data_IF_343868455753
#
_entry.id   IF_343868455753
#
_cell.length_a   1.000
_cell.length_b   1.000
_cell.length_c   1.000
_cell.angle_alpha   90.00
_cell.angle_beta   90.00
_cell.angle_gamma   90.00
#
_symmetry.space_group_name_H-M   'P 1'
#
loop_
_entity.id
_entity.type
_entity.pdbx_description
1 polymer ?
#
# COMPACT_ATOMS: atom_id res chain seq x y z
N UNK A 1 -9.60 -23.91 -6.14
CA UNK A 1 -9.10 -23.02 -6.98
C UNK A 1 -7.61 -22.24 -7.04
N UNK A 2 -6.56 -22.20 -7.48
CA UNK A 2 -5.91 -21.30 -7.34
C UNK A 2 -5.89 -20.25 -7.96
N UNK A 3 -5.80 -19.20 -6.44
CA UNK A 3 -6.12 -17.51 -6.85
C UNK A 3 -5.20 -17.16 -7.92
N UNK A 4 -5.12 -16.77 -8.48
CA UNK A 4 -4.56 -15.91 -10.18
C UNK A 4 -3.81 -14.52 -9.00
N UNK A 5 -2.00 -14.68 -9.07
CA UNK A 5 -1.79 -13.58 -8.30
C UNK A 5 -1.41 -12.70 -10.01
N UNK A 6 -2.30 -11.41 -9.87
CA UNK A 6 -2.28 -10.24 -10.85
C UNK A 6 -1.08 -9.14 -10.65
N UNK A 7 -0.35 -9.44 -9.37
CA UNK A 7 0.45 -8.48 -9.19
C UNK A 7 1.65 -8.92 -8.40
N UNK A 8 2.73 -9.10 -8.12
CA UNK A 8 3.70 -8.96 -6.91
C UNK A 8 4.83 -7.90 -6.46
N UNK A 9 4.51 -7.67 -5.90
CA UNK A 9 5.49 -6.97 -5.00
C UNK A 9 6.78 -7.51 -3.81
N UNK A 10 7.59 -6.27 -3.37
CA UNK A 10 8.93 -7.56 -3.04
C UNK A 10 9.25 -6.35 -2.48
N UNK A 11 9.32 -6.55 -0.93
CA UNK A 11 9.85 -5.47 -0.10
C UNK A 11 11.20 -5.91 0.91
N UNK A 12 12.41 -5.72 0.74
CA UNK A 12 13.29 -5.90 0.94
C UNK A 12 13.76 -5.14 1.95
N UNK A 13 13.32 -5.35 3.17
CA UNK A 13 14.23 -4.95 4.61
C UNK A 13 15.45 -5.07 5.06
N UNK A 14 16.31 -4.19 5.25
CA UNK A 14 18.01 -4.19 5.56
C UNK A 14 18.38 -4.84 7.04
N UNK A 15 18.58 -5.72 7.47
CA UNK A 15 18.71 -6.20 8.56
C UNK A 15 19.26 -5.19 9.66
N UNK A 16 20.43 -4.27 8.83
CA UNK A 16 21.12 -3.54 9.95
C UNK A 16 20.39 -1.92 9.00
N UNK A 17 19.98 -0.60 9.62
CA UNK A 17 20.30 0.36 8.66
C UNK A 17 21.13 0.92 8.22
N UNK A 18 21.23 1.82 6.83
CA UNK A 18 22.43 2.07 7.06
C UNK A 18 21.93 3.98 7.10
N UNK A 19 23.63 4.66 7.51
CA UNK A 19 23.34 5.72 7.68
C UNK A 19 24.43 6.28 7.20
N UNK A 20 24.61 8.06 7.43
CA UNK A 20 24.96 9.19 6.74
C UNK A 20 25.94 8.74 5.42
N UNK A 21 26.82 8.79 5.05
CA UNK A 21 27.97 8.58 3.93
C UNK A 21 27.41 6.90 3.03
N UNK A 22 27.05 6.17 3.89
CA UNK A 22 26.87 4.85 3.95
C UNK A 22 25.42 4.72 2.77
N UNK A 23 24.38 5.57 2.84
CA UNK A 23 23.10 5.96 2.37
C UNK A 23 23.37 6.65 1.42
N UNK A 24 24.30 7.42 1.02
CA UNK A 24 24.75 7.99 -0.50
C UNK A 24 25.31 7.26 -1.35
N UNK A 25 26.43 6.60 -0.78
CA UNK A 25 26.96 5.19 -1.73
C UNK A 25 26.01 4.43 -2.20
N UNK A 26 25.21 4.01 -1.21
CA UNK A 26 24.08 3.22 -1.49
C UNK A 26 23.37 3.61 -2.40
N UNK A 27 22.68 4.46 -2.55
CA UNK A 27 21.49 5.39 -3.43
C UNK A 27 21.98 5.85 -4.98
N UNK A 28 23.50 5.92 -4.72
CA UNK A 28 24.04 5.71 -6.28
C UNK A 28 24.50 4.41 -6.65
N UNK A 29 24.75 3.72 -6.16
CA UNK A 29 24.61 2.26 -6.57
C UNK A 29 23.48 1.79 -7.33
N UNK A 30 22.41 2.58 -6.41
CA UNK A 30 20.84 2.23 -6.97
C UNK A 30 20.33 2.79 -8.33
N UNK A 31 21.30 3.90 -8.44
CA UNK A 31 20.93 5.57 -9.49
C UNK A 31 19.64 6.18 -8.74
N UNK A 32 19.76 6.30 -7.65
CA UNK A 32 18.41 7.03 -6.77
C UNK A 32 18.93 8.58 -6.60
N UNK A 33 17.92 9.40 -6.74
CA UNK A 33 19.01 10.44 -7.40
C UNK A 33 18.07 11.06 -6.16
N UNK A 34 18.85 11.03 -4.70
CA UNK A 34 18.78 11.88 -3.76
C UNK A 34 18.82 13.26 -3.34
N UNK A 35 17.70 14.22 -3.16
CA UNK A 35 17.79 15.58 -2.77
C UNK A 35 18.00 14.86 -1.22
N UNK A 36 19.66 15.32 -0.86
CA UNK A 36 19.83 15.34 0.77
C UNK A 36 18.63 14.37 1.45
N UNK A 37 18.81 13.34 2.40
CA UNK A 37 18.16 12.97 3.18
C UNK A 37 18.30 14.00 4.28
N UNK A 38 17.16 14.01 5.29
CA UNK A 38 17.79 14.13 6.52
C UNK A 38 18.74 13.59 7.04
N UNK A 39 19.43 14.13 8.10
CA UNK A 39 20.46 13.96 8.84
C UNK A 39 19.81 12.67 9.21
N UNK A 40 18.69 12.94 10.21
CA UNK A 40 18.39 11.80 10.89
C UNK A 40 17.27 10.75 9.95
N UNK A 41 17.19 10.12 8.65
CA UNK A 41 16.92 9.25 7.91
C UNK A 41 18.06 8.24 7.80
N UNK A 42 17.30 7.00 8.22
CA UNK A 42 18.15 5.62 8.56
C UNK A 42 17.30 4.94 6.85
N UNK A 43 18.40 4.78 6.25
CA UNK A 43 17.55 3.54 4.76
C UNK A 43 17.46 2.41 5.69
N UNK A 44 16.07 1.84 5.68
CA UNK A 44 15.79 0.67 6.20
C UNK A 44 15.54 -0.18 5.24
N UNK A 45 15.18 -0.09 4.07
CA UNK A 45 14.84 -1.13 2.56
C UNK A 45 14.87 -0.91 1.13
N UNK A 46 14.42 -1.68 0.20
CA UNK A 46 13.86 -1.49 -1.16
C UNK A 46 13.16 -2.01 -1.36
N UNK A 47 12.28 -1.32 -2.34
CA UNK A 47 10.75 -1.78 -3.20
C UNK A 47 11.38 -2.25 -4.60
N UNK A 48 10.74 -3.38 -4.72
CA UNK A 48 10.69 -4.00 -6.31
C UNK A 48 8.96 -4.25 -6.75
N UNK A 49 8.52 -3.89 -8.02
CA UNK A 49 7.32 -4.28 -8.42
C UNK A 49 8.13 -5.36 -9.38
N UNK A 50 7.53 -6.73 -9.52
CA UNK A 50 8.20 -7.67 -9.98
C UNK A 50 9.59 -7.95 -9.98
N UNK A 51 10.50 -7.73 -10.84
CA UNK A 51 12.07 -7.69 -10.69
C UNK A 51 12.41 -6.04 -10.95
N UNK A 52 11.41 -5.06 -11.05
CA UNK A 52 12.07 -3.61 -11.57
C UNK A 52 12.48 -3.07 -10.10
N UNK A 53 13.51 -2.82 -9.68
CA UNK A 53 13.61 -1.86 -8.57
C UNK A 53 12.19 -0.29 -8.62
N UNK A 54 11.74 0.32 -7.65
CA UNK A 54 11.17 1.01 -7.51
C UNK A 54 11.27 1.93 -6.72
N UNK A 55 11.89 2.23 -5.67
CA UNK A 55 12.01 2.74 -4.91
C UNK A 55 13.14 2.65 -3.68
N UNK A 56 12.86 3.25 -2.28
CA UNK A 56 13.48 2.79 -1.20
C UNK A 56 13.19 3.50 -0.10
N UNK A 57 13.22 2.96 0.84
CA UNK A 57 12.27 3.17 2.49
C UNK A 57 13.25 3.45 3.36
N UNK A 58 13.10 4.95 3.59
CA UNK A 58 13.60 5.44 4.74
C UNK A 58 12.86 5.75 6.41
N UNK A 59 13.22 4.94 7.40
CA UNK A 59 13.04 5.67 8.75
C UNK A 59 13.55 7.06 9.53
N UNK A 60 12.95 7.52 9.93
CA UNK A 60 12.89 8.74 10.55
C UNK A 60 13.33 8.78 11.64
N UNK A 61 14.34 9.01 12.14
CA UNK A 61 15.03 8.49 13.69
C UNK A 61 14.33 10.05 14.32
N UNK A 62 13.12 10.16 14.86
CA UNK A 62 13.12 11.00 15.49
C UNK A 62 13.59 10.98 16.88
N UNK A 63 14.51 11.51 17.18
CA UNK A 63 15.32 11.77 18.26
C UNK A 63 14.96 13.08 19.21
N UNK A 64 14.31 12.97 20.14
CA UNK A 64 14.18 13.92 21.53
C UNK A 64 15.43 14.07 22.17
N UNK A 65 15.65 15.33 21.73
CA UNK A 65 17.21 15.56 22.27
C UNK A 65 17.65 15.65 24.16
N UNK A 66 16.47 15.38 24.61
CA UNK A 66 16.72 15.64 25.98
C UNK A 66 15.77 14.67 26.86
N UNK A 67 15.34 13.18 26.56
CA UNK A 67 15.10 11.74 26.99
C UNK A 67 16.29 11.07 27.44
N UNK A 68 17.07 10.73 26.79
CA UNK A 68 18.33 9.79 26.80
C UNK A 68 19.15 9.85 28.18
N UNK A 69 19.10 11.25 29.06
CA UNK A 69 20.03 12.00 29.91
C UNK A 69 18.87 11.12 31.45
N UNK A 70 17.74 10.81 31.17
CA UNK A 70 16.83 10.35 32.36
C UNK A 70 16.06 8.99 32.41
N UNK A 71 15.77 8.64 31.95
CA UNK A 71 15.49 6.76 31.82
C UNK A 71 16.60 6.30 30.68
N UNK A 72 17.57 5.20 31.12
CA UNK A 72 18.48 4.96 29.68
C UNK A 72 17.83 3.98 29.90
N UNK A 73 16.54 3.48 29.93
CA UNK A 73 16.00 1.63 30.00
C UNK A 73 14.58 1.69 28.76
N UNK A 74 14.32 3.27 28.42
CA UNK A 74 12.77 3.34 27.87
C UNK A 74 13.26 4.49 26.93
N UNK A 75 13.24 4.44 25.56
CA UNK A 75 13.34 4.88 24.23
C UNK A 75 12.28 5.51 23.94
N UNK A 76 11.28 5.64 25.02
CA UNK A 76 9.84 5.75 25.02
C UNK A 76 9.60 7.02 24.27
N UNK A 77 9.93 7.89 23.18
CA UNK A 77 8.94 8.28 22.59
C UNK A 77 9.87 8.68 20.86
N UNK A 78 10.68 7.46 20.20
CA UNK A 78 11.19 7.82 19.22
C UNK A 78 9.46 7.16 18.20
N UNK A 79 8.79 8.14 17.77
CA UNK A 79 7.67 7.90 16.79
C UNK A 79 8.43 7.28 15.58
N UNK A 80 7.49 6.37 15.05
CA UNK A 80 8.16 5.90 14.00
C UNK A 80 7.12 6.14 12.58
N UNK A 81 8.35 7.13 11.70
CA UNK A 81 8.12 7.47 10.74
C UNK A 81 8.61 6.71 9.76
N UNK A 82 8.18 6.07 8.39
CA UNK A 82 8.55 5.20 7.47
C UNK A 82 8.38 6.37 5.96
N UNK A 83 9.07 6.54 5.37
CA UNK A 83 9.18 7.10 4.16
C UNK A 83 9.42 6.52 3.32
N UNK A 84 8.35 6.54 2.45
CA UNK A 84 8.83 5.65 0.87
C UNK A 84 9.33 6.84 -0.29
N UNK A 85 10.59 6.68 -0.89
CA UNK A 85 11.08 7.18 -1.90
C UNK A 85 11.04 6.69 -3.46
N UNK A 86 10.86 7.44 -4.02
CA UNK A 86 10.94 6.76 -5.44
C UNK A 86 12.15 6.85 -5.99
N UNK A 87 12.56 6.68 -7.21
CA UNK A 87 13.91 6.28 -7.93
C UNK A 87 14.36 7.84 -8.45
N UNK A 88 13.60 8.69 -8.33
CA UNK A 88 13.92 10.09 -8.13
C UNK A 88 14.35 11.26 -6.60
N UNK A 89 14.34 10.33 -5.96
CA UNK A 89 14.44 10.70 -4.48
C UNK A 89 13.47 11.39 -3.89
N UNK A 90 12.09 11.36 -4.48
CA UNK A 90 10.97 12.29 -3.99
C UNK A 90 9.97 11.47 -3.38
N UNK A 91 9.80 11.98 -1.81
CA UNK A 91 8.94 11.31 -1.14
C UNK A 91 6.95 11.05 -2.10
N UNK A 92 7.14 9.51 -2.32
CA UNK A 92 5.85 9.32 -2.62
C UNK A 92 4.56 8.62 -2.01
N UNK A 93 5.35 8.25 -0.21
CA UNK A 93 3.85 8.06 0.82
C UNK A 93 5.22 8.52 2.08
N UNK A 94 4.28 8.65 3.01
CA UNK A 94 4.96 8.18 4.55
C UNK A 94 3.84 7.28 5.41
N UNK A 95 4.12 6.92 6.21
CA UNK A 95 3.33 5.83 7.39
C UNK A 95 3.84 5.85 8.87
N UNK A 96 2.88 6.30 9.87
CA UNK A 96 3.47 6.68 11.20
C UNK A 96 2.76 6.43 11.98
N UNK A 97 3.31 6.16 12.71
CA UNK A 97 2.78 5.45 14.13
C UNK A 97 2.04 6.90 15.19
N UNK A 98 0.53 5.70 15.53
CA UNK A 98 -0.33 6.80 16.44
C UNK A 98 0.31 6.34 18.08
N UNK A 99 0.99 6.35 18.84
CA UNK A 99 1.29 6.22 19.86
C UNK A 99 -0.07 6.58 21.05
N UNK A 100 -0.10 7.59 21.10
CA UNK A 100 -1.42 8.45 21.99
C UNK A 100 -2.77 7.61 21.31
N UNK A 101 -3.19 7.48 20.43
CA UNK A 101 -3.96 6.47 20.08
C UNK A 101 -4.06 5.36 20.57
N UNK A 102 -2.85 4.75 20.04
CA UNK A 102 -2.49 3.42 20.75
C UNK A 102 -2.31 3.26 22.51
N UNK A 103 -2.29 3.87 23.21
CA UNK A 103 -2.31 4.04 24.38
C UNK A 103 -3.58 4.64 25.12
N UNK A 104 -4.76 5.59 24.16
CA UNK A 104 -5.81 5.06 24.58
C UNK A 104 -6.86 4.14 24.24
N UNK A 105 -6.80 3.06 23.25
CA UNK A 105 -7.09 2.21 22.90
C UNK A 105 -7.04 0.80 23.53
N UNK A 106 -5.29 0.85 24.44
CA UNK A 106 -4.52 -0.33 24.93
C UNK A 106 -5.86 -0.98 25.64
N UNK A 107 -6.68 -0.52 26.89
CA UNK A 107 -7.32 -0.76 28.00
C UNK A 107 -8.03 -1.64 27.18
N UNK A 108 -8.85 -1.72 25.95
CA UNK A 108 -9.77 -2.40 25.61
C UNK A 108 -9.42 -3.93 24.74
N UNK A 109 -8.20 -3.70 24.07
CA UNK A 109 -7.96 -5.41 23.76
C UNK A 109 -6.82 -5.64 22.69
N UNK A 110 -5.68 -5.94 22.81
CA UNK A 110 -4.95 -6.29 21.75
C UNK A 110 -3.45 -5.54 21.68
N UNK A 111 -2.37 -6.54 21.24
CA UNK A 111 -1.08 -6.04 20.57
C UNK A 111 -0.79 -4.85 19.68
N UNK A 112 -1.41 -5.21 18.58
CA UNK A 112 -1.87 -4.47 17.16
C UNK A 112 -1.30 -2.94 16.90
N UNK A 113 -0.15 -2.63 16.75
CA UNK A 113 0.25 -1.02 16.62
C UNK A 113 -1.41 -0.57 16.08
N UNK A 114 -1.28 0.88 15.63
CA UNK A 114 -2.46 1.88 14.76
C UNK A 114 -1.07 3.16 14.29
N UNK A 115 -1.34 3.11 12.92
CA UNK A 115 -0.63 4.12 11.80
C UNK A 115 -1.77 4.34 11.30
N UNK A 116 -0.84 6.31 10.46
CA UNK A 116 -1.94 6.94 9.56
C UNK A 116 -0.60 6.80 8.59
N UNK A 117 -1.50 6.94 7.59
CA UNK A 117 0.04 6.94 5.88
C UNK A 117 -0.90 8.08 5.37
N UNK A 118 0.36 8.79 5.04
CA UNK A 118 -0.50 10.32 4.04
C UNK A 118 0.53 9.69 2.39
N UNK A 119 -0.26 9.76 1.13
CA UNK A 119 0.58 9.29 -0.28
C UNK A 119 0.19 10.81 -0.71
N UNK A 120 1.56 10.87 -1.37
CA UNK A 120 1.77 11.90 -2.27
C UNK A 120 0.62 12.29 -3.30
N UNK A 121 -0.23 11.09 -3.93
CA UNK A 121 -1.35 11.59 -4.94
C UNK A 121 -2.49 11.11 -4.51
N UNK A 122 -2.74 10.99 -2.93
CA UNK A 122 -4.29 10.94 -2.27
C UNK A 122 -4.21 11.80 -1.22
N UNK A 123 -5.39 12.12 -1.27
CA UNK A 123 -5.77 13.88 -0.78
C UNK A 123 -6.16 13.64 0.65
N UNK A 124 -6.28 12.50 1.00
CA UNK A 124 -6.90 12.20 2.54
C UNK A 124 -5.38 11.47 3.25
N UNK A 125 -5.60 11.16 4.69
CA UNK A 125 -5.21 10.21 5.60
C UNK A 125 -5.52 9.05 5.52
N UNK A 126 -4.71 8.35 5.73
CA UNK A 126 -5.47 6.74 5.18
C UNK A 126 -4.96 5.98 6.92
N UNK A 127 -6.13 6.18 7.95
CA UNK A 127 -5.73 5.63 9.10
C UNK A 127 -5.82 4.18 9.15
N UNK A 128 -5.07 3.21 9.82
CA UNK A 128 -4.85 2.02 9.82
C UNK A 128 -5.23 1.66 11.26
N UNK A 129 -6.32 1.52 11.55
CA UNK A 129 -7.37 1.33 12.83
C UNK A 129 -7.15 -0.24 13.49
N UNK A 130 -7.60 -0.65 15.01
CA UNK A 130 -7.61 -1.91 15.21
C UNK A 130 -8.65 -2.04 15.70
N UNK A 131 -9.20 -3.28 14.55
CA UNK A 131 -11.32 -3.65 15.30
C UNK A 131 -10.60 -4.94 15.93
N UNK A 132 -10.70 -5.11 16.95
CA UNK A 132 -10.36 -6.71 17.55
C UNK A 132 -8.94 -6.87 17.62
N UNK A 133 -8.62 -8.25 16.99
CA UNK A 133 -7.55 -9.32 16.26
C UNK A 133 -6.82 -8.38 14.66
N UNK A 134 -7.71 -7.40 14.16
CA UNK A 134 -7.75 -7.08 12.47
C UNK A 134 -7.36 -5.65 13.02
N UNK A 135 -6.04 -5.12 12.08
CA UNK A 135 -6.17 -3.79 11.28
C UNK A 135 -7.64 -3.72 10.74
N UNK A 136 -7.78 -2.47 10.41
CA UNK A 136 -8.78 -1.99 9.61
C UNK A 136 -8.49 -0.56 8.90
N UNK A 137 -8.25 -0.11 7.42
CA UNK A 137 -8.40 0.93 6.72
C UNK A 137 -9.42 1.02 5.67
N UNK A 138 -9.57 2.39 5.34
CA UNK A 138 -10.54 2.61 4.47
C UNK A 138 -9.75 3.84 3.16
N UNK A 139 -9.98 3.68 2.13
CA UNK A 139 -9.69 4.33 0.71
C UNK A 139 -10.79 4.24 -0.13
N UNK A 140 -10.83 5.50 -0.44
CA UNK A 140 -11.99 5.92 -1.28
C UNK A 140 -11.22 4.74 -3.01
N UNK A 141 -12.20 4.26 -3.57
CA UNK A 141 -12.02 3.33 -4.21
C UNK A 141 -12.22 4.66 -5.61
N UNK A 142 -11.44 4.04 -7.06
CA UNK A 142 -11.33 4.23 -8.17
C UNK A 142 -12.61 4.19 -9.32
N UNK A 143 -13.27 3.10 -8.66
CA UNK A 143 -14.32 2.17 -9.49
C UNK A 143 -15.99 3.04 -9.19
N UNK A 144 -15.78 3.36 -7.87
CA UNK A 144 -17.46 3.57 -7.38
C UNK A 144 -17.41 4.93 -7.13
N UNK A 145 -17.37 5.87 -7.77
CA UNK A 145 -17.29 7.29 -7.68
C UNK A 145 -17.38 7.85 -6.45
N UNK A 146 -15.92 7.29 -5.86
CA UNK A 146 -15.54 7.80 -4.28
C UNK A 146 -16.50 7.35 -3.19
N UNK A 147 -17.10 5.95 -3.82
CA UNK A 147 -17.38 5.39 -2.83
C UNK A 147 -16.17 4.92 -1.16
N UNK A 148 -16.46 4.79 -0.20
CA UNK A 148 -15.16 4.33 0.96
C UNK A 148 -15.41 2.87 0.37
N UNK A 149 -14.26 2.52 0.05
CA UNK A 149 -14.02 0.17 0.19
C UNK A 149 -13.59 0.52 1.61
N UNK A 150 -13.90 -0.39 2.30
CA UNK A 150 -13.19 -0.53 3.93
C UNK A 150 -12.39 -2.29 3.44
N UNK A 151 -10.97 -1.95 4.15
CA UNK A 151 -10.45 -3.45 4.11
C UNK A 151 -10.54 -3.72 5.12
N UNK A 152 -9.97 -5.02 5.75
CA UNK A 152 -9.12 -6.22 6.57
C UNK A 152 -8.34 -6.46 7.05
N UNK A 153 -7.56 -6.39 7.46
CA UNK A 153 -5.88 -6.81 7.57
C UNK A 153 -6.40 -7.64 8.55
N UNK A 154 -6.00 -9.39 8.21
CA UNK A 154 -5.67 -9.90 9.21
C UNK A 154 -4.25 -10.92 9.79
N UNK A 155 -3.81 -11.04 10.70
CA UNK A 155 -2.91 -11.67 10.71
C UNK A 155 -3.22 -13.15 10.92
N UNK A 156 -2.37 -14.22 9.96
CA UNK A 156 -2.21 -15.74 9.94
C UNK A 156 -1.67 -16.21 11.68
N UNK A 157 -2.05 -16.85 12.45
CA UNK A 157 -1.49 -17.14 13.45
C UNK A 157 -0.38 -17.48 13.62
N UNK A 158 -0.69 -17.56 14.89
CA UNK A 158 1.47 -18.79 16.10
C UNK A 158 2.33 -18.03 15.50
N UNK A 159 2.88 -18.03 13.82
CA UNK A 159 4.34 -18.10 13.76
C UNK A 159 5.11 -17.11 14.24
N UNK A 160 6.30 -16.94 14.33
CA UNK A 160 7.31 -15.91 15.11
C UNK A 160 7.48 -14.93 13.82
N UNK A 161 6.23 -15.23 12.95
CA UNK A 161 6.86 -14.07 11.65
C UNK A 161 5.19 -13.58 10.88
N UNK A 162 4.76 -12.98 10.69
CA UNK A 162 3.38 -12.14 11.25
C UNK A 162 3.28 -12.26 9.35
N UNK A 163 2.53 -13.44 8.77
CA UNK A 163 1.58 -13.43 7.67
C UNK A 163 -0.06 -12.54 7.47
N UNK A 164 0.03 -11.81 6.54
CA UNK A 164 -1.26 -11.14 6.78
C UNK A 164 -2.00 -11.48 5.36
N UNK A 165 -3.55 -11.42 5.49
CA UNK A 165 -4.69 -11.45 4.53
C UNK A 165 -5.48 -10.01 4.48
N UNK A 166 -5.31 -9.67 3.18
CA UNK A 166 -6.13 -8.23 3.10
C UNK A 166 -7.79 -8.74 2.56
N UNK A 167 -8.49 -8.54 2.96
CA UNK A 167 -9.87 -8.92 2.56
C UNK A 167 -10.73 -7.39 1.98
N UNK A 168 -11.45 -7.29 1.65
CA UNK A 168 -12.96 -6.41 1.59
C UNK A 168 -13.78 -6.61 2.80
N UNK A 169 -14.01 -5.93 3.58
CA UNK A 169 -14.61 -5.92 4.85
C UNK A 169 -16.24 -6.47 4.32
N UNK A 170 -16.89 -5.93 3.26
CA UNK A 170 -18.00 -5.99 2.92
C UNK A 170 -18.48 -7.16 1.96
N UNK A 171 -17.07 -7.89 1.35
CA UNK A 171 -17.79 -8.81 0.85
C UNK A 171 -16.69 -10.13 1.18
N UNK A 172 -16.04 -9.80 2.15
CA UNK A 172 -15.04 -11.02 2.55
C UNK A 172 -13.91 -11.25 1.25
N UNK A 173 -13.79 -10.86 0.33
CA UNK A 173 -12.83 -11.01 -0.53
C UNK A 173 -11.65 -11.09 -0.14
N UNK A 174 -11.16 -11.87 -0.30
CA UNK A 174 -9.68 -11.80 -0.48
C UNK A 174 -8.84 -11.07 -1.58
N UNK A 175 -8.11 -9.39 -1.54
CA UNK A 175 -7.03 -8.88 -1.96
C UNK A 175 -6.01 -9.18 -2.45
N UNK A 176 -5.63 -9.12 -1.26
CA UNK A 176 -4.00 -9.48 -0.99
C UNK A 176 -3.70 -10.45 0.14
N UNK A 177 -2.49 -10.82 -0.30
CA UNK A 177 -1.56 -11.51 1.05
C UNK A 177 -0.14 -11.07 0.91
N UNK A 178 0.43 -11.02 2.36
CA UNK A 178 1.80 -10.47 2.47
C UNK A 178 2.18 -11.45 3.27
N UNK A 179 3.58 -11.40 2.31
CA UNK A 179 4.46 -13.13 3.29
C UNK A 179 5.62 -12.57 3.71
N UNK A 180 5.86 -13.11 4.86
CA UNK A 180 7.14 -12.07 5.78
C UNK A 180 7.94 -13.50 5.18
N UNK A 181 8.89 -13.29 4.57
CA UNK A 181 10.33 -14.46 4.90
C UNK A 181 11.53 -14.14 5.88
N UNK A 182 12.60 -14.78 5.91
CA UNK A 182 13.72 -15.04 6.29
C UNK A 182 14.36 -13.65 5.71
N UNK A 183 15.16 -12.79 6.30
CA UNK A 183 16.18 -11.96 5.94
C UNK A 183 15.29 -10.70 5.60
N UNK A 184 14.15 -10.31 6.01
CA UNK A 184 13.61 -9.47 6.42
C UNK A 184 12.83 -8.70 5.09
N UNK A 185 12.71 -9.89 3.66
CA UNK A 185 12.11 -10.18 2.61
C UNK A 185 10.31 -10.65 3.07
N UNK A 186 9.85 -9.71 2.25
CA UNK A 186 8.19 -9.66 2.66
C UNK A 186 7.75 -9.45 1.02
N UNK A 187 6.64 -10.44 1.10
CA UNK A 187 6.47 -10.50 -0.30
C UNK A 187 4.73 -9.95 -0.38
N UNK A 188 4.50 -9.20 -1.23
CA UNK A 188 2.79 -8.85 -1.12
C UNK A 188 2.40 -9.64 -2.57
N UNK A 189 1.36 -10.70 -2.57
CA UNK A 189 0.73 -10.48 -3.48
C UNK A 189 -1.12 -10.36 -3.72
N UNK A 190 -0.98 -9.83 -4.98
CA UNK A 190 -2.48 -8.96 -4.92
C UNK A 190 -3.40 -10.10 -5.91
N UNK A 191 -4.47 -10.21 -5.71
CA UNK A 191 -5.12 -11.47 -5.94
C UNK A 191 -6.11 -10.74 -7.29
N UNK A 192 -6.52 -9.02 -6.58
CA UNK A 192 -7.86 -8.39 -6.87
C UNK A 192 -7.02 -7.37 -8.59
N UNK A 193 -7.68 -7.75 -9.55
CA UNK A 193 -6.80 -7.00 -11.03
C UNK A 193 -7.28 -5.64 -10.87
N UNK A 194 -8.35 -4.89 -10.13
CA UNK A 194 -8.40 -3.44 -9.97
C UNK A 194 -7.44 -2.60 -9.38
N UNK A 195 -7.46 -3.60 -8.24
CA UNK A 195 -6.32 -2.94 -7.21
C UNK A 195 -5.03 -3.13 -7.59
N UNK A 196 -4.38 -4.26 -8.48
CA UNK A 196 -3.01 -4.22 -8.43
C UNK A 196 -2.62 -3.23 -9.53
N UNK A 197 -3.57 -2.23 -10.11
CA UNK A 197 -3.16 -1.16 -10.82
C UNK A 197 -3.88 0.49 -10.04
N UNK A 198 -3.85 -0.08 -8.66
CA UNK A 198 -4.16 0.93 -8.32
C UNK A 198 -2.85 1.36 -7.22
N UNK A 199 -1.91 2.45 -7.83
CA UNK A 199 -0.92 2.89 -7.31
C UNK A 199 -0.81 3.44 -5.78
N UNK A 200 -2.29 3.75 -5.23
CA UNK A 200 -2.35 4.57 -3.54
C UNK A 200 -2.40 3.22 -2.80
N UNK A 201 -3.37 2.34 -2.98
CA UNK A 201 -3.26 0.84 -2.60
C UNK A 201 -1.93 0.31 -3.00
N UNK A 202 -1.06 0.08 -3.76
CA UNK A 202 0.33 -0.52 -3.68
C UNK A 202 0.93 0.23 -2.87
N UNK A 203 1.19 1.20 -2.70
CA UNK A 203 2.00 2.10 -1.89
C UNK A 203 1.94 2.12 -0.77
N UNK A 204 0.52 2.31 0.17
CA UNK A 204 -0.08 2.11 0.92
C UNK A 204 0.23 0.56 1.64
N UNK A 205 0.34 -0.33 0.76
CA UNK A 205 0.57 -1.87 1.31
C UNK A 205 1.94 -2.16 1.31
N UNK A 206 3.17 -1.18 0.30
CA UNK A 206 4.39 -1.38 0.74
C UNK A 206 4.39 -0.89 2.10
N UNK A 207 4.31 0.47 2.52
CA UNK A 207 4.53 1.36 3.70
C UNK A 207 3.89 0.68 4.99
N UNK A 208 2.76 0.04 4.47
CA UNK A 208 2.39 -0.99 6.00
C UNK A 208 3.47 -2.64 6.05
N UNK A 209 3.56 -3.00 5.10
CA UNK A 209 4.36 -3.90 4.71
C UNK A 209 5.82 -3.71 5.83
N UNK A 210 6.36 -2.80 5.54
CA UNK A 210 7.40 -1.67 6.04
C UNK A 210 7.37 -1.76 7.79
N UNK A 211 6.40 -1.62 8.07
CA UNK A 211 6.08 -1.89 9.40
C UNK A 211 5.81 -3.24 10.57
N UNK A 212 5.95 -4.32 9.66
CA UNK A 212 6.01 -5.44 10.50
C UNK A 212 7.01 -5.65 10.91
N UNK A 213 8.29 -5.77 10.59
CA UNK A 213 9.48 -5.86 11.10
C UNK A 213 9.47 -5.07 12.59
N UNK A 214 8.74 -3.80 12.69
CA UNK A 214 8.95 -3.13 14.32
C UNK A 214 7.53 -3.66 14.89
N UNK A 215 6.52 -4.69 14.40
CA UNK A 215 5.36 -4.49 15.31
C UNK A 215 5.35 -5.40 16.65
N UNK A 216 6.69 -5.85 16.94
CA UNK A 216 7.22 -6.60 17.94
C UNK A 216 7.29 -5.90 19.22
N UNK A 217 8.67 -4.74 18.79
CA UNK A 217 9.59 -3.17 19.24
C UNK A 217 8.50 -2.63 19.68
N UNK A 218 7.26 -2.25 19.26
CA UNK A 218 6.26 -1.11 19.01
C UNK A 218 5.20 -1.88 20.02
N UNK A 219 4.44 -3.18 19.97
CA UNK A 219 4.00 -3.64 21.40
C UNK A 219 4.94 -3.87 22.52
N UNK A 220 6.22 -4.08 22.59
CA UNK A 220 6.99 -4.10 24.06
C UNK A 220 7.23 -2.59 24.17
N UNK A 221 7.26 -1.64 23.49
CA UNK A 221 7.12 -0.44 23.71
C UNK A 221 5.71 0.17 24.55
N UNK A 222 4.51 -0.37 23.99
CA UNK A 222 3.59 0.44 24.19
C UNK A 222 3.05 -0.15 25.54
N UNK A 223 3.58 -1.87 26.34
CA UNK A 223 3.32 -2.57 26.93
C UNK A 223 3.63 -1.69 28.17
N UNK A 224 5.60 -1.55 28.30
CA UNK A 224 5.92 -0.71 28.74
C UNK A 224 5.20 0.59 29.29
N UNK A 225 4.94 1.47 28.54
CA UNK A 225 4.32 3.01 29.05
C UNK A 225 3.29 2.07 29.51
N UNK A 226 2.27 1.55 29.16
CA UNK A 226 0.73 0.87 30.05
C UNK A 226 1.38 0.45 31.38
N UNK A 227 2.72 0.04 31.72
CA UNK A 227 3.09 -0.64 32.96
C UNK A 227 3.59 1.27 33.66
N UNK A 228 4.16 1.43 33.09
CA UNK A 228 4.71 2.77 34.08
C UNK A 228 3.45 4.08 34.41
N UNK A 229 2.53 3.75 33.92
CA UNK A 229 0.96 4.80 33.69
C UNK A 229 0.29 4.01 34.55
N UNK A 230 -0.05 3.01 34.58
CA UNK A 230 -0.28 1.78 36.12
C UNK A 230 0.50 2.38 37.40
N UNK A 231 1.54 2.26 37.17
CA UNK A 231 2.78 2.42 38.48
C UNK A 231 2.68 3.80 38.38
N UNK A 232 1.92 5.15 37.74
CA UNK A 232 2.07 6.57 37.80
C UNK A 232 3.35 6.70 37.73
N UNK A 233 4.27 6.41 37.41
CA UNK A 233 5.57 6.83 36.80
C UNK A 233 5.85 7.37 35.50
N UNK A 234 4.97 7.14 34.87
CA UNK A 234 4.95 8.21 33.23
C UNK A 234 4.96 9.35 33.63
N UNK A 235 5.79 10.20 33.39
CA UNK A 235 6.15 11.23 32.97
C UNK A 235 6.09 11.67 31.50
N UNK A 236 5.41 12.17 30.84
CA UNK A 236 5.00 13.13 29.81
C UNK A 236 5.78 14.99 29.48
N UNK A 237 6.50 14.76 28.83
CA UNK A 237 6.70 16.04 28.30
C UNK A 237 6.48 16.07 26.73
N UNK A 238 6.64 17.35 26.45
CA UNK A 238 5.91 17.71 24.97
C UNK A 238 7.34 17.80 24.26
N UNK A 239 7.14 17.50 22.54
CA UNK A 239 8.18 17.64 22.11
C UNK A 239 8.81 19.15 21.91
N UNK A 240 10.44 19.31 21.50
CA UNK A 240 10.32 20.95 21.18
C UNK A 240 9.83 21.38 20.03
N UNK A 241 8.95 20.62 19.38
CA UNK A 241 8.35 20.83 18.22
C UNK A 241 6.63 21.26 19.03
N UNK A 242 6.33 20.36 19.98
CA UNK A 242 4.70 20.82 20.11
C UNK A 242 5.28 22.10 21.51
N UNK A 243 6.32 21.95 21.97
CA UNK A 243 6.51 23.31 23.12
C UNK A 243 6.83 24.75 22.09
N UNK A 244 7.46 24.44 20.93
CA UNK A 244 6.93 25.57 19.78
C UNK A 244 6.40 25.67 19.18
N UNK A 245 5.01 25.12 19.17
CA UNK A 245 3.84 25.49 18.81
C UNK A 245 2.69 26.45 20.25
N UNK A 246 3.47 25.65 21.43
CA UNK A 246 2.84 25.71 22.84
C UNK A 246 3.54 27.55 23.58
N UNK A 247 4.69 27.27 22.87
CA UNK A 247 5.35 29.33 23.24
C UNK A 247 3.89 29.81 22.64
N UNK A 248 3.69 30.87 23.79
CA UNK A 248 2.72 31.71 23.35
C UNK A 248 3.39 32.15 22.06
N UNK A 249 2.25 32.97 20.93
CA UNK A 249 2.77 33.94 19.81
C UNK A 249 3.55 34.97 20.50
N UNK A 250 5.11 35.05 20.21
CA UNK A 250 5.59 36.20 21.16
C UNK A 250 4.88 37.68 20.88
N UNK A 251 5.35 38.00 21.73
CA UNK A 251 4.42 39.65 21.72
C UNK A 251 4.82 40.99 20.81
N UNK A 252 5.77 40.00 19.64
CA UNK A 252 6.61 40.64 18.67
C UNK A 252 5.76 40.12 17.44
N UNK A 253 4.78 39.97 17.11
CA UNK A 253 3.98 39.74 16.01
C UNK A 253 2.64 40.14 15.65
N UNK A 254 2.02 40.30 16.50
CA UNK A 254 0.79 41.36 16.56
C UNK A 254 1.18 42.32 15.60
N UNK A 255 0.67 42.48 14.32
CA UNK A 255 0.97 43.87 13.57
C UNK A 255 0.17 44.64 14.37
N UNK A 256 -0.09 46.15 14.36
CA UNK A 256 -0.68 47.39 14.64
C UNK A 256 -2.22 46.73 14.22
N UNK A 257 -1.79 45.99 12.56
CA UNK A 257 -3.03 45.94 11.85
C UNK A 257 -4.16 44.44 12.27
N UNK A 258 -3.34 43.73 12.54
CA UNK A 258 -4.38 42.55 13.59
C UNK A 258 -4.81 43.06 15.15
N UNK A 259 -4.13 44.10 15.79
CA UNK A 259 -4.67 44.74 16.90
C UNK A 259 -6.03 45.91 16.63
N UNK A 260 -6.00 46.15 15.19
CA UNK A 260 -7.45 46.85 15.05
C UNK A 260 -8.18 45.94 14.37
N UNK A 261 -8.05 44.73 13.94
CA UNK A 261 -9.17 44.15 13.34
C UNK A 261 -9.46 43.06 14.37
N UNK A 262 -8.78 43.16 15.83
CA UNK A 262 -9.19 42.11 17.04
C UNK A 262 -9.70 43.38 17.55
N UNK A 263 -9.90 44.99 18.10
CA UNK A 263 -10.73 45.81 18.19
C UNK A 263 -11.58 45.81 17.74
N UNK A 264 -11.99 45.49 16.11
CA UNK A 264 -12.97 45.61 15.16
C UNK A 264 -14.21 44.41 15.77
N UNK A 265 -13.31 42.88 15.97
CA UNK A 265 -14.27 41.57 16.18
C UNK A 265 -14.64 41.86 17.65
N UNK A 266 -14.38 42.81 18.90
CA UNK A 266 -14.16 42.88 19.76
C UNK A 266 -15.41 43.59 20.14
N UNK A 267 -15.86 44.75 19.39
CA UNK A 267 -16.57 45.72 19.47
C UNK A 267 -17.93 45.33 18.63
N UNK A 268 -17.91 44.38 17.40
CA UNK A 268 -19.01 43.92 16.82
C UNK A 268 -19.54 42.85 17.22
N UNK A 269 -18.63 41.66 17.74
CA UNK A 269 -19.20 40.35 18.09
C UNK A 269 -19.99 40.12 19.34
N UNK A 270 -18.57 40.64 20.26
CA UNK A 270 -18.84 40.57 22.00
C UNK A 270 -20.39 40.88 22.20
N UNK A 271 -20.89 41.86 21.91
CA UNK A 271 -22.66 42.30 22.03
C UNK A 271 -23.73 41.37 21.93
N UNK A 272 -23.29 40.60 20.98
CA UNK A 272 -24.40 39.40 20.33
C UNK A 272 -24.24 38.29 21.24
N UNK A 273 -23.43 38.18 22.13
CA UNK A 273 -23.21 36.75 22.90
C UNK A 273 -23.66 36.79 23.93
N UNK A 274 -23.73 37.83 24.99
CA UNK A 274 -24.39 38.49 26.23
C UNK A 274 -26.40 38.36 25.83
N UNK A 275 -27.03 38.64 24.90
CA UNK A 275 -27.66 38.52 24.60
C UNK A 275 -28.82 36.79 24.24
N UNK A 276 -27.79 35.97 23.85
CA UNK A 276 -27.95 34.78 24.07
C UNK A 276 -27.35 33.88 25.27
N UNK A 277 -28.38 33.59 26.51
CA UNK A 277 -27.84 32.69 27.07
C UNK A 277 -28.65 32.91 28.29
N UNK A 278 -30.08 33.01 28.52
CA UNK A 278 -30.54 32.17 29.72
C UNK A 278 -32.03 31.52 29.14
N UNK A 279 -31.49 29.94 29.35
CA UNK A 279 -32.54 29.08 29.45
C UNK A 279 -32.15 28.45 30.24
N UNK A 280 -32.93 27.69 31.13
CA UNK A 280 -32.52 26.86 32.19
C UNK A 280 -32.67 26.04 31.53
N UNK A 281 -31.73 24.61 31.98
CA UNK A 281 -31.41 23.46 31.66
C UNK A 281 -32.19 22.54 32.38
N UNK A 282 -33.70 21.93 32.52
CA UNK A 282 -34.67 21.00 32.83
C UNK A 282 -34.31 19.55 32.16
N UNK A 283 -33.25 18.76 32.82
CA UNK A 283 -33.48 17.26 32.32
C UNK A 283 -32.17 16.13 32.88
N UNK A 284 -31.58 16.24 34.18
CA UNK A 284 -31.29 15.52 34.91
C UNK A 284 -32.18 14.44 35.89
N UNK A 285 -32.69 14.05 35.17
CA UNK A 285 -33.23 12.47 36.15
C UNK A 285 -33.49 11.56 34.80
N UNK A 286 -32.67 10.57 34.46
CA UNK A 286 -32.72 9.50 33.92
C UNK A 286 -31.48 8.57 34.07
N UNK A 287 -30.95 8.40 34.94
CA UNK A 287 -29.93 7.18 34.50
C UNK A 287 -29.16 6.40 35.94
N UNK A 288 -30.30 5.90 36.72
CA UNK A 288 -30.44 4.80 37.56
C UNK A 288 -31.17 3.45 37.74
N UNK A 289 -31.75 3.18 36.18
CA UNK A 289 -32.61 2.11 36.36
C UNK A 289 -31.52 0.91 35.34
N UNK A 290 -30.26 0.73 35.28
CA UNK A 290 -29.80 -0.15 34.52
C UNK A 290 -28.45 -1.38 35.22
N UNK A 291 -28.68 -1.62 36.04
CA UNK A 291 -28.40 -2.07 37.26
C UNK A 291 -28.43 -3.08 37.73
N UNK A 292 -29.28 -3.91 37.35
CA UNK A 292 -30.01 -5.64 37.19
C UNK A 292 -30.43 -6.25 36.20
N UNK A 293 -29.13 -7.38 36.24
CA UNK A 293 -29.87 -8.24 35.69
C UNK A 293 -28.77 -9.14 34.56
N UNK A 294 -27.70 -9.90 35.58
CA UNK A 294 -26.92 -11.15 34.58
C UNK A 294 -26.35 -11.69 35.69
N UNK A 295 -26.72 -12.74 36.23
CA UNK A 295 -26.38 -13.87 36.76
C UNK A 295 -26.91 -15.24 36.84
N UNK A 296 -26.15 -16.14 35.88
CA UNK A 296 -26.69 -17.77 35.94
C UNK A 296 -25.62 -17.94 34.44
N UNK A 297 -24.30 -18.28 35.11
CA UNK A 297 -23.82 -19.58 35.59
C UNK A 297 -24.40 -20.81 34.77
N UNK A 298 -23.22 -21.81 33.93
CA UNK A 298 -22.46 -22.34 33.43
C UNK A 298 -23.29 -23.99 32.57
N UNK A 299 -22.43 -24.55 32.07
CA UNK A 299 -22.40 -26.18 31.96
C UNK A 299 -22.65 -26.65 30.50
N UNK A 300 -21.67 -26.50 29.66
CA UNK A 300 -21.08 -27.98 29.19
C UNK A 300 -19.98 -27.98 28.40
N UNK A 301 -19.15 -28.39 28.29
CA UNK A 301 -18.60 -29.53 28.13
C UNK A 301 -17.66 -30.01 26.74
N UNK A 302 -16.69 -30.35 26.90
CA UNK A 302 -15.51 -30.90 26.18
C UNK A 302 -16.02 -32.19 25.24
N UNK A 303 -15.70 -32.18 24.22
CA UNK A 303 -15.07 -33.82 23.65
C UNK A 303 -14.44 -33.22 22.32
N UNK A 304 -13.41 -33.36 22.62
CA UNK A 304 -12.11 -33.76 21.10
C UNK A 304 -12.21 -34.74 20.55
N UNK A 305 -12.16 -34.74 18.69
CA UNK A 305 -11.74 -35.65 18.19
C UNK A 305 -10.81 -35.61 17.45
N UNK A 306 -9.76 -36.79 16.96
CA UNK A 306 -8.30 -36.82 16.06
C UNK A 306 -8.65 -36.69 14.98
N UNK A 307 -7.99 -35.90 14.36
CA UNK A 307 -7.96 -35.63 12.68
C UNK A 307 -6.93 -36.80 12.16
N UNK A 308 -7.10 -38.08 11.66
CA UNK A 308 -6.02 -38.44 10.90
C UNK A 308 -4.78 -37.22 9.90
N UNK A 309 -3.27 -37.84 9.83
CA UNK A 309 -2.56 -37.73 8.97
C UNK A 309 -2.64 -38.64 7.77
N UNK A 310 -3.16 -37.30 6.65
CA UNK A 310 -2.81 -38.42 5.33
C UNK A 310 -1.08 -38.19 4.78
N UNK A 311 -0.58 -38.93 4.11
CA UNK A 311 0.78 -38.86 3.58
C UNK A 311 0.68 -38.11 2.12
N UNK A 312 1.64 -37.35 1.43
CA UNK A 312 2.33 -37.50 -0.29
C UNK A 312 2.12 -38.59 -0.58
N UNK A 313 1.42 -38.83 -1.66
CA UNK A 313 2.65 -39.61 -3.23
C UNK A 313 3.19 -39.04 -3.85
N UNK A 314 4.16 -39.69 -4.30
CA UNK A 314 5.22 -38.97 -5.08
C UNK A 314 5.70 -39.44 -6.77
N UNK A 315 6.09 -38.58 -7.36
CA UNK A 315 6.94 -39.01 -8.70
C UNK A 315 5.89 -38.99 -9.82
N UNK A 316 6.82 -39.31 -11.18
CA UNK A 316 7.73 -38.15 -11.91
C UNK A 316 7.16 -37.08 -12.90
N UNK A 317 8.31 -36.30 -13.32
CA UNK A 317 8.84 -36.35 -14.34
C UNK A 317 8.60 -36.35 -15.76
N UNK A 318 9.13 -35.26 -16.22
CA UNK A 318 9.73 -35.14 -17.99
C UNK A 318 9.06 -35.51 -19.41
N UNK A 319 9.46 -34.63 -19.66
CA UNK A 319 9.66 -34.85 -21.73
C UNK A 319 9.58 -33.56 -22.18
N UNK A 320 11.08 -34.10 -22.85
CA UNK A 320 11.86 -32.56 -23.72
C UNK A 320 11.53 -32.94 -25.32
N UNK A 321 11.06 -32.50 -25.93
CA UNK A 321 11.28 -32.66 -27.25
C UNK A 321 11.87 -31.72 -27.98
N UNK A 322 12.17 -31.44 -29.02
CA UNK A 322 13.39 -30.73 -29.62
C UNK A 322 13.21 -29.35 -30.42
N UNK A 323 14.36 -28.76 -30.45
CA UNK A 323 14.99 -27.80 -31.47
C UNK A 323 14.58 -27.72 -32.93
N UNK A 324 14.55 -27.22 -33.83
CA UNK A 324 15.22 -27.18 -35.50
C UNK A 324 15.49 -25.93 -35.49
N UNK A 325 16.53 -25.17 -36.06
CA UNK A 325 17.22 -24.13 -37.10
C UNK A 325 17.37 -24.57 -38.43
N UNK A 326 17.36 -23.23 -39.59
CA UNK A 326 18.15 -22.67 -39.50
C UNK A 326 17.49 -21.74 -41.11
N UNK A 327 17.93 -20.64 -41.48
CA UNK A 327 17.95 -20.45 -42.48
C UNK A 327 17.40 -18.61 -42.96
N UNK A 328 18.15 -17.81 -42.95
CA UNK A 328 17.97 -16.37 -43.63
C UNK A 328 18.72 -16.40 -45.26
N UNK A 329 18.00 -16.27 -46.16
CA UNK A 329 18.81 -15.19 -47.02
C UNK A 329 17.30 -13.85 -47.32
N UNK A 330 17.90 -12.58 -48.02
CA UNK A 330 18.50 -11.68 -47.89
C UNK A 330 17.38 -9.90 -48.29
N UNK A 331 17.38 -8.92 -47.62
CA UNK A 331 16.58 -7.85 -47.39
C UNK A 331 15.63 -7.42 -48.83
N UNK A 332 14.95 -7.63 -48.90
CA UNK A 332 13.98 -6.66 -50.10
C UNK A 332 13.52 -5.46 -48.68
N UNK A 333 13.51 -3.99 -49.28
CA UNK A 333 12.23 -3.55 -48.48
C UNK A 333 10.95 -3.66 -48.69
N UNK A 334 10.44 -4.88 -48.04
CA UNK A 334 9.13 -5.36 -48.02
C UNK A 334 8.32 -4.56 -47.21
N UNK A 335 7.42 -4.02 -48.01
CA UNK A 335 5.93 -3.57 -46.87
C UNK A 335 5.61 -4.46 -46.06
N UNK A 336 5.54 -4.49 -44.96
CA UNK A 336 5.18 -5.83 -44.17
C UNK A 336 3.71 -6.68 -44.50
N UNK A 337 4.14 -7.60 -44.78
CA UNK A 337 3.01 -8.66 -44.74
C UNK A 337 2.27 -8.76 -43.62
N UNK A 338 0.92 -8.33 -43.78
CA UNK A 338 -0.68 -8.44 -42.50
C UNK A 338 -0.04 -9.71 -42.16
N UNK A 339 0.04 -9.32 -40.65
CA UNK A 339 0.38 -10.42 -39.70
C UNK A 339 -0.24 -11.34 -39.67
N UNK A 340 0.54 -12.72 -39.78
CA UNK A 340 -0.36 -13.84 -39.63
C UNK A 340 -1.13 -13.76 -38.78
N UNK A 341 -2.34 -14.88 -38.45
CA UNK A 341 -3.42 -15.17 -37.63
C UNK A 341 -2.81 -15.71 -36.30
N UNK A 342 -1.42 -16.16 -36.12
CA UNK A 342 -1.31 -17.35 -35.36
C UNK A 342 -0.61 -15.81 -34.03
N UNK A 343 -0.18 -14.54 -35.06
CA UNK A 343 0.81 -13.80 -34.29
C UNK A 343 -0.14 -13.11 -33.14
N UNK A 344 -1.43 -13.15 -33.65
CA UNK A 344 -2.39 -12.70 -33.05
C UNK A 344 -3.37 -13.02 -31.58
N UNK A 345 -2.49 -14.53 -31.28
CA UNK A 345 -3.09 -15.78 -30.54
C UNK A 345 -2.71 -15.56 -29.34
N UNK A 346 -1.56 -14.62 -28.82
CA UNK A 346 -0.96 -14.62 -27.74
C UNK A 346 -1.59 -13.02 -26.74
N UNK A 347 -2.02 -13.18 -25.85
CA UNK A 347 -2.59 -12.49 -25.13
C UNK A 347 -1.74 -11.01 -24.97
N UNK A 348 -2.37 -9.76 -24.75
CA UNK A 348 -2.00 -8.33 -25.01
C UNK A 348 -2.39 -7.64 -23.85
N UNK A 349 -1.61 -7.16 -22.60
CA UNK A 349 -2.21 -6.25 -21.82
C UNK A 349 -1.84 -4.92 -21.52
N UNK A 350 -2.36 -4.28 -20.97
CA UNK A 350 -1.44 -2.70 -21.11
C UNK A 350 -0.57 -2.49 -20.09
N UNK A 351 0.12 -3.67 -19.18
CA UNK A 351 1.13 -3.53 -18.46
C UNK A 351 2.44 -4.32 -19.47
N UNK A 352 2.01 -4.51 -20.37
CA UNK A 352 2.85 -5.62 -20.78
C UNK A 352 4.54 -4.51 -21.63
N UNK A 353 5.51 -4.89 -21.82
CA UNK A 353 6.55 -3.93 -22.42
C UNK A 353 5.83 -3.64 -23.95
N UNK A 354 6.11 -2.69 -24.60
CA UNK A 354 5.95 -2.06 -25.57
C UNK A 354 6.47 -3.10 -26.62
N UNK A 355 7.39 -3.67 -26.54
CA UNK A 355 8.09 -5.04 -27.66
C UNK A 355 6.99 -6.00 -27.64
N UNK A 356 5.96 -6.15 -26.76
CA UNK A 356 5.51 -7.30 -27.04
C UNK A 356 3.94 -6.80 -27.97
N UNK A 357 4.14 -5.65 -28.67
CA UNK A 357 3.55 -5.02 -29.71
C UNK A 357 3.91 -5.75 -31.09
N UNK A 358 2.80 -5.58 -31.90
CA UNK A 358 3.41 -6.52 -33.06
C UNK A 358 4.35 -5.12 -34.17
N UNK A 359 5.08 -6.03 -34.59
CA UNK A 359 5.66 -5.13 -35.50
C UNK A 359 6.92 -3.54 -34.86
N UNK A 360 6.87 -4.01 -33.46
CA UNK A 360 7.76 -3.08 -32.28
C UNK A 360 9.02 -4.10 -32.26
N UNK A 361 10.15 -3.92 -32.97
CA UNK A 361 11.44 -4.59 -33.06
C UNK A 361 12.17 -4.20 -31.57
N UNK A 362 13.62 -4.67 -31.24
CA UNK A 362 13.89 -4.12 -29.99
C UNK A 362 14.83 -2.97 -29.97
N UNK A 363 15.06 -2.50 -31.26
CA UNK A 363 15.39 -1.45 -31.87
C UNK A 363 14.65 -0.61 -32.06
N UNK A 364 13.05 -0.66 -31.92
CA UNK A 364 12.38 0.31 -31.97
C UNK A 364 11.93 0.36 -30.53
N UNK A 365 11.99 -0.59 -30.12
CA UNK A 365 11.14 -0.43 -28.50
C UNK A 365 12.36 0.31 -27.16
N UNK A 366 13.76 -0.02 -27.56
CA UNK A 366 14.81 1.00 -27.26
C UNK A 366 14.60 2.66 -27.17
N UNK A 367 13.91 2.66 -28.36
CA UNK A 367 13.88 4.22 -29.01
C UNK A 367 12.70 4.78 -28.46
N UNK A 368 11.82 3.83 -28.55
CA UNK A 368 10.74 4.21 -27.62
C UNK A 368 10.38 4.37 -26.37
N UNK A 369 11.40 3.82 -25.82
CA UNK A 369 11.63 3.83 -24.43
C UNK A 369 12.46 5.15 -23.65
N UNK A 370 13.16 5.67 -25.21
CA UNK A 370 14.17 7.05 -25.22
C UNK A 370 12.35 8.34 -25.10
N UNK A 371 11.81 8.13 -25.66
CA UNK A 371 10.70 9.40 -25.43
C UNK A 371 9.84 8.77 -24.60
N UNK A 372 9.98 7.50 -23.36
CA UNK A 372 9.50 7.70 -22.28
C UNK A 372 7.86 6.47 -22.56
N UNK A 373 7.87 5.83 -23.79
CA UNK A 373 7.00 4.80 -23.62
C UNK A 373 7.72 3.64 -23.38
N UNK A 374 7.24 3.07 -22.19
CA UNK A 374 8.08 1.73 -21.94
C UNK A 374 6.63 0.69 -21.94
N UNK A 375 5.68 1.03 -21.69
CA UNK A 375 4.46 0.03 -22.06
C UNK A 375 3.46 0.25 -22.85
N UNK A 376 2.38 -0.80 -23.21
CA UNK A 376 1.35 -0.60 -24.02
C UNK A 376 0.46 0.70 -24.00
N UNK A 377 0.08 0.57 -22.33
CA UNK A 377 -0.80 2.15 -22.40
C UNK A 377 -0.10 3.23 -22.55
N UNK A 378 1.33 3.03 -22.09
CA UNK A 378 2.13 4.73 -22.43
C UNK A 378 1.82 4.78 -24.04
N UNK A 379 1.93 3.71 -24.66
CA UNK A 379 2.21 4.15 -26.70
C UNK A 379 0.25 4.18 -27.01
N UNK A 380 -0.31 3.79 -26.26
CA UNK A 380 -1.88 4.01 -26.95
C UNK A 380 -2.79 5.55 -26.30
N UNK A 381 -2.09 5.85 -25.54
CA UNK A 381 -2.22 7.29 -24.67
C UNK A 381 -1.77 8.48 -25.75
N UNK A 382 -0.49 8.27 -26.18
CA UNK A 382 0.39 9.54 -27.22
C UNK A 382 0.02 9.39 -28.31
N UNK A 383 -0.07 11.08 -28.48
CA UNK A 383 -0.17 11.42 -29.72
C UNK A 383 1.00 10.84 -30.64
N UNK A 384 0.58 10.21 -31.79
CA UNK A 384 1.47 9.70 -33.27
C UNK A 384 2.14 10.53 -33.75
N UNK A 385 1.57 11.67 -33.81
CA UNK A 385 2.44 12.77 -34.39
C UNK A 385 3.35 13.27 -33.35
N UNK A 386 3.61 13.58 -32.15
CA UNK A 386 4.22 13.61 -31.36
C UNK A 386 5.36 12.64 -31.23
N UNK A 387 5.00 11.36 -30.81
CA UNK A 387 6.37 10.32 -31.54
C UNK A 387 6.75 10.35 -32.28
N UNK A 388 6.78 10.43 -33.49
CA UNK A 388 6.79 10.58 -35.02
C UNK A 388 8.33 11.36 -34.89
N UNK A 389 8.05 12.51 -34.23
CA UNK A 389 8.79 13.70 -34.35
C UNK A 389 9.97 13.57 -33.67
N UNK A 390 9.90 13.18 -32.41
CA UNK A 390 10.90 12.29 -31.84
C UNK A 390 12.10 11.48 -31.97
N UNK A 391 11.41 10.53 -33.23
CA UNK A 391 11.71 9.45 -33.64
C UNK A 391 12.68 9.08 -35.28
N UNK A 392 12.15 10.30 -35.67
CA UNK A 392 12.68 10.69 -37.04
C UNK A 392 13.77 9.98 -37.63
N UNK A 393 14.60 9.38 -37.00
CA UNK A 393 15.70 8.43 -37.67
C UNK A 393 15.55 7.46 -38.03
N UNK A 394 14.28 6.74 -37.86
CA UNK A 394 14.00 5.38 -38.26
C UNK A 394 12.94 5.00 -39.60
N UNK A 395 12.67 6.24 -40.34
CA UNK A 395 11.43 6.27 -40.69
C UNK A 395 9.85 5.23 -40.02
N UNK A 396 9.78 6.08 -38.51
CA UNK A 396 8.18 5.99 -38.19
C UNK A 396 7.72 7.12 -38.48
N UNK A 397 6.84 6.57 -39.25
CA UNK A 397 5.92 7.34 -39.39
C UNK A 397 4.59 7.61 -38.46
N UNK A 398 4.18 8.68 -38.45
CA UNK A 398 3.06 9.07 -37.48
C UNK A 398 1.54 7.46 -37.68
N UNK A 399 1.54 7.51 -39.24
CA UNK A 399 0.72 6.40 -39.59
C UNK A 399 1.12 4.57 -39.28
N UNK A 400 2.57 4.92 -39.37
CA UNK A 400 2.61 3.52 -38.48
C UNK A 400 2.63 3.59 -37.14
N UNK A 401 2.82 4.43 -36.33
CA UNK A 401 2.56 4.56 -34.45
C UNK A 401 1.17 4.15 -34.99
N UNK A 402 -0.08 4.71 -35.24
CA UNK A 402 -1.04 4.73 -35.49
C UNK A 402 -1.63 2.72 -35.93
N UNK A 403 -0.98 2.28 -36.59
CA UNK A 403 -0.96 0.88 -37.00
C UNK A 403 -0.84 0.36 -35.65
N UNK A 404 0.41 0.37 -35.00
CA UNK A 404 0.87 -0.07 -33.70
C UNK A 404 -0.59 -0.11 -32.74
N UNK A 405 -1.00 1.29 -32.30
CA UNK A 405 -2.07 1.40 -31.48
C UNK A 405 -3.20 0.41 -32.00
N UNK A 406 -3.80 0.77 -33.23
CA UNK A 406 -4.99 0.01 -33.72
C UNK A 406 -4.80 -1.44 -33.22
N UNK A 407 -3.50 -2.02 -33.85
CA UNK A 407 -3.62 -3.93 -33.77
C UNK A 407 -3.37 -3.60 -32.00
N UNK A 408 -2.87 -3.17 -30.96
CA UNK A 408 -2.59 -3.34 -29.99
C UNK A 408 -4.24 -3.27 -29.28
N UNK A 409 -4.93 -2.00 -29.56
CA UNK A 409 -5.96 -2.03 -28.95
C UNK A 409 -7.44 -3.25 -29.42
N UNK A 410 -6.86 -3.72 -30.78
CA UNK A 410 -8.15 -5.14 -31.26
C UNK A 410 -7.33 -6.21 -30.03
N UNK A 411 -6.37 -6.37 -29.89
CA UNK A 411 -6.01 -7.63 -29.56
C UNK A 411 -6.37 -7.32 -27.92
N UNK A 412 -5.45 -6.23 -27.11
CA UNK A 412 -6.42 -6.16 -25.94
C UNK A 412 -8.05 -6.45 -25.74
N UNK A 413 -8.75 -6.16 -26.35
CA UNK A 413 -9.99 -6.18 -26.85
C UNK A 413 -10.54 -7.66 -26.66
N UNK A 414 -9.66 -8.47 -27.57
CA UNK A 414 -10.03 -9.98 -27.85
C UNK A 414 -9.90 -10.88 -26.91
N UNK A 415 -8.69 -9.93 -26.29
CA UNK A 415 -7.68 -10.77 -24.94
C UNK A 415 -8.85 -10.44 -23.60
N UNK A 416 -9.44 -9.62 -23.55
CA UNK A 416 -10.31 -9.19 -22.45
C UNK A 416 -11.62 -9.95 -23.18
N UNK A 417 -11.98 -9.74 -23.84
CA UNK A 417 -12.74 -11.19 -24.60
C UNK A 417 -13.30 -12.11 -23.68
N UNK A 418 -12.03 -12.70 -24.50
CA UNK A 418 -11.40 -14.59 -24.07
C UNK A 418 -11.73 -14.77 -22.71
N UNK A 419 -10.97 -13.80 -21.79
CA UNK A 419 -10.42 -13.68 -20.15
C UNK A 419 -12.30 -13.91 -19.39
N UNK A 420 -13.10 -12.72 -20.48
CA UNK A 420 -14.41 -12.65 -19.66
C UNK A 420 -15.45 -14.06 -20.11
N UNK A 421 -15.15 -14.49 -21.28
CA UNK A 421 -15.70 -15.76 -21.93
C UNK A 421 -15.43 -16.85 -20.89
N UNK A 422 -13.92 -16.80 -20.64
CA UNK A 422 -13.45 -18.02 -19.81
C UNK A 422 -14.02 -18.16 -18.28
N UNK A 423 -13.65 -16.77 -17.76
CA UNK A 423 -14.69 -16.38 -16.32
C UNK A 423 -16.26 -16.83 -16.11
N UNK A 424 -17.12 -16.44 -17.03
CA UNK A 424 -18.28 -16.93 -17.67
C UNK A 424 -18.88 -18.26 -17.48
N UNK A 425 -17.60 -18.94 -18.20
CA UNK A 425 -17.58 -20.62 -18.52
C UNK A 425 -17.44 -21.42 -17.22
N UNK A 426 -16.39 -20.02 -16.25
CA UNK A 426 -15.80 -21.20 -15.23
C UNK A 426 -16.99 -20.91 -14.00
N UNK A 427 -17.86 -19.57 -13.85
CA UNK A 427 -19.11 -19.34 -13.41
C UNK A 427 -19.92 -20.67 -13.65
N UNK A 428 -20.80 -20.55 -14.70
CA UNK A 428 -21.53 -21.37 -14.95
C UNK A 428 -21.20 -22.90 -14.31
N UNK A 429 -19.38 -23.30 -14.39
CA UNK A 429 -19.60 -24.75 -14.25
C UNK A 429 -19.63 -25.00 -12.66
N UNK A 430 -19.43 -24.25 -12.28
CA UNK A 430 -19.15 -23.78 -10.41
C UNK A 430 -20.82 -23.65 -10.07
N UNK A 431 -21.62 -23.23 -10.56
CA UNK A 431 -22.94 -23.02 -9.80
C UNK A 431 -23.69 -24.46 -10.29
N UNK A 432 -23.34 -24.78 -11.66
CA UNK A 432 -23.82 -26.61 -11.70
C UNK A 432 -22.98 -27.09 -10.70
N UNK A 433 -22.29 -27.01 -10.47
CA UNK A 433 -21.71 -28.20 -9.10
C UNK A 433 -22.35 -27.93 -7.98
N UNK A 434 -22.69 -26.32 -7.29
CA UNK A 434 -23.55 -26.23 -6.23
C UNK A 434 -24.96 -26.78 -6.32
N UNK A 435 -25.26 -26.83 -7.33
CA UNK A 435 -26.41 -27.70 -7.67
C UNK A 435 -26.82 -28.84 -7.39
N UNK A 436 -25.87 -29.64 -7.80
CA UNK A 436 -25.60 -31.19 -7.83
C UNK A 436 -25.20 -31.56 -6.56
N UNK A 437 -24.38 -30.80 -5.59
CA UNK A 437 -24.02 -31.11 -4.36
C UNK A 437 -25.02 -30.65 -3.38
N UNK A 438 -26.02 -30.24 -3.61
CA UNK A 438 -27.00 -29.47 -2.23
C UNK A 438 -28.21 -30.49 -2.40
N UNK A 439 -27.60 -31.49 -0.82
CA UNK A 439 -28.27 -32.50 -0.32
C UNK A 439 -30.04 -32.20 -0.57
N UNK A 440 -31.21 -33.14 -1.19
CA UNK A 440 -32.46 -32.50 -0.96
C UNK A 440 -33.01 -32.44 -0.24
N UNK A 441 -32.84 -31.89 0.64
CA UNK A 441 -34.04 -31.52 1.56
C UNK A 441 -35.64 -31.71 1.70
#
# INVERSE_FOLDING_TARGET
MSEMVQRKITVNILDKPLTGKKIDEYAAKKKVKVSKFSDNTWLVGEIYFGKRFHGILGLEKETWPDYQSFHPNFDIINRMTIKMFDKAGKIIGKIEERLIKELAIHGMSGKLPVFTAALQTYPYMIDLERESEKLVFSMLSSKTRGMLDIFQISKKSFAIRSNFTIKRKFWNQRIAFIDSKRGGKIEIKIYDDILSHNENFLNFLVLFASTIKYHDEIGDKVHGVCKELADSTLIVKPTKQALSMIKKPSKEELTKKDEETLLIFREKVEPEIEREEVLPSTGLLEAEERKKGKKEIKKKKKVEKPYKKEKPKKIPKEAKIKKVKEGKPPKVVEVEPPPKKKDLEKPLFLEDPVTEVIGVTEDISTLLESVGIYIVDDLLFVDPNVIAENLDEKSITPARIEQWQTISQQRIETTLKREKERRDKFLEKYETREREDRPYY
#
